data_IF_622462590804
#
_entry.id   IF_622462590804
#
_cell.length_a   1.000
_cell.length_b   1.000
_cell.length_c   1.000
_cell.angle_alpha   90.00
_cell.angle_beta   90.00
_cell.angle_gamma   90.00
#
_symmetry.space_group_name_H-M   'P 1'
#
loop_
_entity.id
_entity.type
_entity.pdbx_description
1 polymer ?
#
# COMPACT_ATOMS: atom_id res chain seq x y z
N UNK A 1 -25.14 -13.62 16.12
CA UNK A 1 -23.95 -12.67 15.64
C UNK A 1 -23.96 -11.47 16.36
N UNK A 2 -23.18 -10.92 17.08
CA UNK A 2 -23.12 -10.11 18.06
C UNK A 2 -22.53 -8.83 16.85
N UNK A 3 -23.17 -7.47 17.72
CA UNK A 3 -22.50 -5.93 16.65
C UNK A 3 -20.90 -6.35 16.54
N UNK A 4 -20.22 -6.80 17.66
CA UNK A 4 -18.38 -7.04 17.31
C UNK A 4 -18.05 -8.59 16.25
N UNK A 5 -19.09 -9.07 16.51
CA UNK A 5 -18.41 -9.99 15.14
C UNK A 5 -18.64 -10.00 13.80
N UNK A 6 -19.78 -9.22 13.94
CA UNK A 6 -20.32 -8.39 12.81
C UNK A 6 -19.52 -7.61 12.22
N UNK A 7 -18.81 -6.78 12.90
CA UNK A 7 -17.49 -5.91 13.19
C UNK A 7 -16.21 -6.07 12.25
N UNK A 8 -15.82 -7.30 13.07
CA UNK A 8 -14.96 -8.18 12.47
C UNK A 8 -15.10 -8.95 11.40
N UNK A 9 -16.17 -9.71 11.60
CA UNK A 9 -16.34 -10.33 9.38
C UNK A 9 -16.69 -8.99 8.57
N UNK A 10 -16.63 -7.89 8.87
CA UNK A 10 -16.38 -6.72 7.73
C UNK A 10 -15.67 -6.57 7.69
N UNK A 11 -14.40 -6.52 8.62
CA UNK A 11 -12.67 -6.04 9.09
C UNK A 11 -12.36 -6.93 8.04
N UNK A 12 -12.62 -8.53 8.27
CA UNK A 12 -11.62 -9.51 8.00
C UNK A 12 -12.30 -9.58 6.35
N UNK A 13 -13.16 -9.11 5.49
CA UNK A 13 -13.93 -9.15 4.27
C UNK A 13 -13.12 -8.04 3.73
N UNK A 14 -12.51 -6.73 4.05
CA UNK A 14 -12.03 -6.00 3.51
C UNK A 14 -9.90 -6.06 3.37
N UNK A 15 -9.59 -6.72 4.65
CA UNK A 15 -8.35 -6.80 4.48
C UNK A 15 -8.23 -8.28 3.30
N UNK A 16 -9.13 -8.98 3.18
CA UNK A 16 -9.14 -10.14 2.19
C UNK A 16 -9.38 -9.25 0.49
N UNK A 17 -10.22 -8.14 0.81
CA UNK A 17 -10.35 -7.63 -0.55
C UNK A 17 -8.93 -6.53 -0.90
N UNK A 18 -8.30 -6.24 0.43
CA UNK A 18 -6.96 -5.30 0.11
C UNK A 18 -5.43 -6.25 -0.62
N UNK A 19 -5.76 -7.70 0.29
CA UNK A 19 -5.07 -8.96 -0.42
C UNK A 19 -4.73 -9.42 -2.02
N UNK A 20 -6.11 -9.07 -1.89
CA UNK A 20 -6.68 -9.47 -3.69
C UNK A 20 -5.84 -8.89 -4.08
N UNK A 21 -6.19 -7.20 -4.19
CA UNK A 21 -5.50 -6.19 -4.77
C UNK A 21 -3.79 -6.27 -5.05
N UNK A 22 -3.41 -6.36 -3.77
CA UNK A 22 -2.34 -6.17 -3.84
C UNK A 22 -1.48 -7.15 -4.92
N UNK A 23 -1.58 -8.43 -4.59
CA UNK A 23 -1.69 -9.50 -5.21
C UNK A 23 -1.41 -9.45 -6.98
N UNK A 24 -3.25 -8.77 -7.73
CA UNK A 24 -3.06 -8.13 -8.21
C UNK A 24 -2.43 -7.35 -9.23
N UNK A 25 -1.74 -6.78 -8.48
CA UNK A 25 -1.06 -5.48 -9.00
C UNK A 25 -0.13 -6.03 -9.28
N UNK A 26 1.25 -6.92 -7.54
CA UNK A 26 1.88 -7.72 -8.41
C UNK A 26 2.16 -8.57 -9.46
N UNK A 27 0.98 -8.81 -10.16
CA UNK A 27 0.72 -9.74 -11.49
C UNK A 27 0.86 -8.53 -12.12
N UNK A 28 0.01 -8.11 -12.14
CA UNK A 28 0.32 -6.41 -13.32
C UNK A 28 1.73 -5.86 -13.55
N UNK A 29 1.95 -5.96 -12.92
CA UNK A 29 3.57 -5.08 -12.87
C UNK A 29 4.63 -6.16 -13.38
N UNK A 30 4.41 -7.66 -13.00
CA UNK A 30 5.53 -8.72 -13.63
C UNK A 30 4.47 -8.87 -15.03
N UNK A 31 3.78 -8.99 -15.45
CA UNK A 31 3.11 -8.86 -17.07
C UNK A 31 3.51 -7.40 -17.97
N UNK A 32 4.27 -6.71 -16.83
CA UNK A 32 4.74 -5.04 -17.99
C UNK A 32 5.91 -5.53 -18.05
N UNK A 33 6.09 -4.63 -19.43
CA UNK A 33 7.09 -3.87 -19.71
C UNK A 33 7.80 -3.32 -19.04
N UNK A 34 9.46 -3.50 -18.99
CA UNK A 34 10.83 -2.44 -17.84
C UNK A 34 9.98 -1.35 -17.60
N UNK A 35 9.69 -0.60 -18.58
CA UNK A 35 9.68 1.01 -18.83
C UNK A 35 8.37 1.15 -17.98
N UNK A 36 7.11 0.23 -17.76
CA UNK A 36 6.31 0.50 -17.32
C UNK A 36 6.62 0.28 -15.44
N UNK A 37 6.80 -0.65 -15.54
CA UNK A 37 7.61 -0.38 -14.13
C UNK A 37 8.66 0.20 -13.10
N UNK A 38 9.52 0.99 -14.14
CA UNK A 38 9.99 1.95 -13.72
C UNK A 38 9.44 3.07 -13.29
N UNK A 39 8.05 3.39 -14.10
CA UNK A 39 7.71 4.69 -13.98
C UNK A 39 6.86 4.42 -12.39
N UNK A 40 6.25 3.28 -12.60
CA UNK A 40 5.32 2.92 -11.58
C UNK A 40 6.25 2.78 -10.09
N UNK A 41 7.47 2.77 -10.43
CA UNK A 41 8.12 2.71 -9.08
C UNK A 41 8.44 4.07 -8.51
N UNK A 42 9.19 5.07 -9.41
CA UNK A 42 9.06 6.40 -9.39
C UNK A 42 7.83 6.98 -9.15
N UNK A 43 6.82 6.74 -9.45
CA UNK A 43 5.33 7.18 -9.27
C UNK A 43 5.15 7.15 -7.09
N UNK A 44 5.29 5.87 -7.22
CA UNK A 44 5.28 5.10 -6.02
C UNK A 44 6.44 5.72 -4.70
N UNK A 45 7.56 5.97 -5.05
CA UNK A 45 8.77 6.64 -4.23
C UNK A 45 8.04 8.00 -4.07
N UNK A 46 7.78 8.67 -5.50
CA UNK A 46 7.23 10.04 -5.43
C UNK A 46 6.49 10.21 -4.08
N UNK A 47 5.15 9.34 -3.38
CA UNK A 47 3.86 8.88 -2.87
C UNK A 47 4.53 8.84 -1.27
N UNK A 48 5.61 8.17 -1.16
CA UNK A 48 6.60 7.67 0.14
C UNK A 48 6.50 8.59 0.74
N UNK A 49 6.97 9.84 0.17
CA UNK A 49 7.50 10.86 0.77
C UNK A 49 6.32 12.35 1.16
N UNK A 50 5.39 11.89 1.82
CA UNK A 50 4.68 12.81 2.45
C UNK A 50 4.42 11.98 3.86
N UNK A 51 5.20 12.70 4.50
CA UNK A 51 4.49 12.99 6.66
C UNK A 51 5.81 13.31 7.05
N UNK A 52 7.13 13.52 6.90
CA UNK A 52 8.05 13.71 7.71
C UNK A 52 8.11 15.34 8.20
N UNK A 53 7.00 16.22 8.31
CA UNK A 53 6.84 17.61 8.38
C UNK A 53 6.38 17.59 9.06
N UNK A 54 5.29 16.96 9.98
CA UNK A 54 4.28 17.39 10.85
C UNK A 54 4.33 16.65 11.79
N UNK A 55 5.42 16.23 12.48
CA UNK A 55 5.11 14.99 13.59
C UNK A 55 5.01 16.96 15.16
N UNK A 56 3.87 17.23 15.10
CA UNK A 56 3.84 18.21 16.22
C UNK A 56 2.98 17.02 17.31
N UNK A 57 3.42 16.53 18.31
CA UNK A 57 3.18 15.29 19.09
C UNK A 57 1.54 15.67 19.81
N UNK A 58 1.02 16.69 19.72
CA UNK A 58 -0.07 17.35 19.73
C UNK A 58 -1.12 17.23 18.56
N UNK A 59 -1.12 16.72 17.55
CA UNK A 59 -1.85 16.75 16.48
C UNK A 59 -1.87 15.84 15.91
N UNK A 60 -2.68 14.65 16.12
CA UNK A 60 -3.47 13.88 15.51
C UNK A 60 -4.57 13.44 16.38
N UNK A 61 -5.93 13.27 16.12
CA UNK A 61 -7.00 12.95 16.17
C UNK A 61 -8.37 13.02 15.80
N UNK A 62 -7.82 12.90 14.03
CA UNK A 62 -9.34 12.95 13.45
C UNK A 62 -9.22 11.58 12.27
N UNK A 63 -10.53 10.89 11.73
CA UNK A 63 -11.00 10.05 10.95
C UNK A 63 -9.87 10.16 10.07
N UNK A 64 -9.74 11.08 9.52
CA UNK A 64 -9.41 11.48 8.03
C UNK A 64 -7.55 11.42 8.25
N UNK A 65 -7.02 12.03 9.15
CA UNK A 65 -5.65 11.38 9.44
C UNK A 65 -5.00 10.45 9.78
N UNK A 66 -6.55 9.21 10.14
CA UNK A 66 -5.83 7.83 10.17
C UNK A 66 -5.89 6.95 8.84
N UNK A 67 -6.80 7.79 8.30
CA UNK A 67 -6.97 7.23 6.46
C UNK A 67 -6.16 7.56 6.15
N UNK A 68 -5.54 8.74 5.81
CA UNK A 68 -4.17 9.20 5.14
C UNK A 68 -2.99 8.55 5.34
N UNK A 69 -2.74 8.46 6.84
CA UNK A 69 -1.69 7.12 7.24
C UNK A 69 -1.59 6.12 6.91
N UNK A 70 -3.27 5.17 6.99
CA UNK A 70 -2.85 3.97 6.43
C UNK A 70 -2.84 3.89 4.41
N UNK A 71 -3.15 5.39 3.91
CA UNK A 71 -2.69 5.24 2.90
C UNK A 71 -1.24 5.20 2.36
N UNK A 72 -0.73 6.23 3.22
CA UNK A 72 0.71 6.43 2.89
C UNK A 72 1.25 4.97 3.41
N UNK A 73 1.00 4.28 4.56
CA UNK A 73 1.43 3.03 4.47
C UNK A 73 1.50 1.79 3.53
N UNK A 74 0.32 1.64 2.99
CA UNK A 74 0.12 0.91 1.86
C UNK A 74 0.73 1.27 0.61
N UNK A 75 1.15 2.40 0.44
CA UNK A 75 1.96 2.71 -0.78
C UNK A 75 3.42 2.52 -0.43
N UNK A 76 3.59 2.48 0.47
CA UNK A 76 5.33 2.09 1.20
C UNK A 76 5.44 0.62 0.88
N UNK A 77 4.40 -0.06 1.20
CA UNK A 77 4.00 -1.28 0.81
C UNK A 77 4.09 -1.86 -0.43
N UNK A 78 3.57 -1.06 -1.45
CA UNK A 78 3.12 -1.74 -2.85
C UNK A 78 4.61 -1.30 -3.54
N UNK A 79 5.35 -0.24 -2.87
CA UNK A 79 6.70 0.06 -3.49
C UNK A 79 7.81 -0.81 -3.09
N UNK A 80 7.80 -1.73 -2.00
CA UNK A 80 8.83 -2.46 -1.15
C UNK A 80 8.41 -3.89 -2.50
N UNK A 81 7.26 -3.66 -2.36
CA UNK A 81 6.66 -5.11 -3.50
C UNK A 81 7.10 -4.86 -4.44
N UNK A 82 7.22 -3.75 -5.93
CA UNK A 82 7.60 -3.15 -6.78
C UNK A 82 9.28 -3.79 -6.65
N UNK A 83 10.12 -2.86 -6.01
CA UNK A 83 11.22 -3.29 -5.86
C UNK A 83 11.74 -4.82 -5.90
N UNK A 84 11.21 -5.19 -4.92
CA UNK A 84 11.75 -6.98 -4.60
C UNK A 84 10.85 -7.83 -6.16
N UNK A 85 9.76 -7.72 -6.52
CA UNK A 85 9.63 -7.79 -7.60
C UNK A 85 10.53 -7.70 -9.01
N UNK A 86 11.14 -6.48 -9.09
CA UNK A 86 11.97 -5.92 -10.41
C UNK A 86 13.33 -7.12 -10.03
N UNK A 87 14.29 -6.58 -8.66
CA UNK A 87 15.08 -7.68 -8.32
C UNK A 87 15.34 -9.02 -8.93
N UNK A 88 14.25 -9.47 -8.58
CA UNK A 88 13.94 -10.86 -8.92
C UNK A 88 14.17 -11.55 -10.10
N UNK A 89 13.90 -10.40 -11.43
CA UNK A 89 13.99 -10.80 -12.76
C UNK A 89 15.23 -10.11 -13.26
N UNK A 90 16.12 -9.18 -12.57
CA UNK A 90 17.10 -9.40 -12.47
C UNK A 90 18.42 -10.31 -12.15
N UNK A 91 18.07 -10.85 -11.23
CA UNK A 91 18.81 -12.27 -11.10
C UNK A 91 18.33 -13.71 -11.79
N UNK A 92 17.17 -13.41 -12.38
CA UNK A 92 16.80 -14.26 -13.20
C UNK A 92 16.72 -14.96 -14.71
#
# INVERSE_FOLDING_TARGET
MDRMDRLAARIDGLEGRVIAHRRTFQKLLELSPESVQAEMLQWLEDREVMLDGQEDPGVVSGPEAALELALSDEMRLLHDLATAARHRRETS
#
